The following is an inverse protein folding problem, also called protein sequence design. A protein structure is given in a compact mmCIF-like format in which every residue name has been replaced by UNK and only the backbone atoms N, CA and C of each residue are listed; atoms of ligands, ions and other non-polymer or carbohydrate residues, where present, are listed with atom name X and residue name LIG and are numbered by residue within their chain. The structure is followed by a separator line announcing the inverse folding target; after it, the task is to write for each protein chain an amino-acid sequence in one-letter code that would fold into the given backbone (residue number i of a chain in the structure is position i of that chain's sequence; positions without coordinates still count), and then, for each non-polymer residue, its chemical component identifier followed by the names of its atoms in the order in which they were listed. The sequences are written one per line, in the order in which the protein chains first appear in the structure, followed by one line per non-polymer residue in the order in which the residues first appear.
data_IF_019095907055
#
_entry.id   IF_019095907055
#
_cell.length_a   1.000
_cell.length_b   1.000
_cell.length_c   1.000
_cell.angle_alpha   90.00
_cell.angle_beta   90.00
_cell.angle_gamma   90.00
#
_symmetry.space_group_name_H-M   'P 1'
#
loop_
_entity.id
_entity.type
_entity.pdbx_description
1 polymer ?
#
# COMPACT_ATOMS: atom_id res chain seq x y z
N UNK A 1 4.23 19.95 -5.74
CA UNK A 1 4.06 19.57 -4.47
C UNK A 1 5.28 20.24 -3.62
N UNK A 2 5.05 20.84 -2.19
CA UNK A 2 6.24 21.42 -1.52
C UNK A 2 6.55 20.43 -0.99
N UNK A 3 8.42 20.21 -1.10
CA UNK A 3 9.19 19.62 -0.33
C UNK A 3 8.90 18.60 0.81
N UNK A 4 8.80 19.58 1.90
CA UNK A 4 7.72 18.77 2.81
C UNK A 4 6.85 18.14 2.95
N UNK A 5 5.51 18.16 2.12
CA UNK A 5 4.71 17.31 1.55
C UNK A 5 5.06 15.92 1.18
N UNK A 6 6.19 15.91 0.14
CA UNK A 6 6.57 15.26 -0.45
C UNK A 6 7.49 14.07 0.54
N UNK A 7 8.10 14.77 1.48
CA UNK A 7 8.75 13.94 2.83
C UNK A 7 7.69 13.63 3.32
N UNK A 8 6.60 13.95 3.88
CA UNK A 8 5.43 13.38 4.43
C UNK A 8 4.93 11.73 3.63
N UNK A 9 4.84 12.29 2.69
CA UNK A 9 4.19 10.96 1.25
C UNK A 9 4.83 9.92 1.74
N UNK A 10 6.52 10.24 1.39
CA UNK A 10 7.54 9.57 1.25
C UNK A 10 6.67 8.13 2.63
N UNK A 11 7.50 9.18 4.03
CA UNK A 11 7.42 9.05 5.54
C UNK A 11 6.00 7.84 5.50
N UNK A 12 4.72 8.48 5.08
CA UNK A 12 2.91 7.49 5.17
C UNK A 12 3.69 6.35 4.44
N UNK A 13 4.07 6.38 3.39
CA UNK A 13 3.95 5.30 2.20
C UNK A 13 4.68 4.22 3.09
N UNK A 14 6.12 4.20 3.52
CA UNK A 14 7.04 3.80 4.25
C UNK A 14 6.63 3.00 5.76
N UNK A 15 5.70 3.58 6.72
CA UNK A 15 5.31 3.49 7.67
C UNK A 15 3.94 2.16 7.14
N UNK A 16 3.87 2.14 6.15
CA UNK A 16 2.06 1.90 5.87
C UNK A 16 2.77 0.24 5.35
N UNK A 17 3.99 0.19 4.89
CA UNK A 17 4.65 -1.09 4.18
C UNK A 17 5.12 -1.76 5.30
N UNK A 18 5.34 -1.08 6.49
CA UNK A 18 6.13 -1.52 7.61
C UNK A 18 5.09 -2.30 8.43
N UNK A 19 4.09 -1.45 8.49
CA UNK A 19 2.84 -2.08 9.58
C UNK A 19 2.17 -3.10 9.01
N UNK A 20 2.22 -3.27 7.64
CA UNK A 20 1.57 -4.63 6.47
C UNK A 20 2.42 -5.65 6.34
N UNK A 21 3.90 -5.32 6.24
CA UNK A 21 4.83 -6.74 6.59
C UNK A 21 4.90 -7.51 8.24
N UNK A 22 4.37 -6.21 8.98
CA UNK A 22 4.45 -6.45 10.14
C UNK A 22 2.87 -7.50 10.46
N UNK A 23 2.20 -7.68 9.86
CA UNK A 23 0.53 -7.79 9.41
C UNK A 23 -0.01 -7.04 10.89
N UNK A 24 0.00 -5.89 10.65
CA UNK A 24 -0.46 -4.66 11.83
C UNK A 24 -1.73 -4.32 10.91
N UNK A 25 -2.03 -4.41 10.14
CA UNK A 25 -3.20 -4.03 9.15
C UNK A 25 -4.21 -4.97 8.99
N UNK A 26 -5.56 -4.98 9.27
CA UNK A 26 -5.95 -5.82 8.82
C UNK A 26 -6.76 -5.52 7.17
N UNK A 27 -6.28 -5.67 6.78
CA UNK A 27 -7.00 -6.01 4.88
C UNK A 27 -8.01 -6.47 4.58
N UNK A 28 -8.89 -5.80 4.20
CA UNK A 28 -10.10 -6.52 3.18
C UNK A 28 -9.80 -6.12 1.77
N UNK A 29 -10.76 -7.01 1.01
CA UNK A 29 -10.95 -6.26 -0.32
C UNK A 29 -12.09 -5.45 -0.80
N UNK A 30 -12.28 -4.28 -1.58
CA UNK A 30 -13.19 -3.71 -1.86
C UNK A 30 -14.61 -4.22 -2.74
N UNK A 31 -15.20 -3.21 -3.44
CA UNK A 31 -15.73 -3.79 -4.68
C UNK A 31 -15.42 -4.24 -5.51
N UNK A 32 -14.15 -4.04 -5.58
CA UNK A 32 -13.40 -4.16 -7.24
C UNK A 32 -12.01 -5.25 -6.56
N UNK A 33 -12.14 -5.67 -5.88
CA UNK A 33 -11.13 -6.74 -5.31
C UNK A 33 -9.81 -5.75 -5.16
N UNK A 34 -9.80 -4.49 -4.52
CA UNK A 34 -8.63 -4.00 -4.56
C UNK A 34 -8.58 -3.80 -3.01
N UNK A 35 -7.08 -3.95 -2.68
CA UNK A 35 -6.89 -4.24 -1.19
C UNK A 35 -7.46 -2.57 -0.14
N UNK A 36 -7.96 -3.06 0.66
CA UNK A 36 -8.31 -1.75 1.53
C UNK A 36 -8.42 -2.01 3.06
N UNK A 37 -8.04 -1.37 3.44
CA UNK A 37 -8.40 -1.26 5.30
C UNK A 37 -8.74 -0.15 5.76
N UNK A 38 -9.43 -0.24 6.98
CA UNK A 38 -9.88 1.08 8.21
C UNK A 38 -8.79 1.20 9.02
N UNK A 39 -8.05 3.01 8.93
CA UNK A 39 -6.80 2.58 10.06
C UNK A 39 -7.53 4.14 10.56
N UNK A 40 -8.05 4.24 11.86
CA UNK A 40 -9.09 4.81 12.65
C UNK A 40 -9.48 5.72 12.12
N UNK A 41 -9.64 6.96 11.85
CA UNK A 41 -10.25 8.12 10.89
C UNK A 41 -10.62 7.76 9.76
N UNK A 42 -9.70 7.04 8.92
CA UNK A 42 -9.70 6.91 7.65
C UNK A 42 -9.80 5.37 6.68
N UNK A 43 -9.51 5.84 6.09
CA UNK A 43 -9.51 4.22 5.10
C UNK A 43 -9.06 4.30 3.58
N UNK A 44 -8.09 3.46 3.82
CA UNK A 44 -7.13 3.37 2.72
C UNK A 44 -7.31 2.48 1.44
N UNK A 45 -7.21 2.74 0.46
CA UNK A 45 -6.67 1.46 -0.58
C UNK A 45 -6.05 1.44 -1.53
N UNK A 46 -5.40 -0.02 -2.09
CA UNK A 46 -4.72 0.57 -2.67
C UNK A 46 -4.64 -0.58 -4.32
N UNK A 47 -4.59 0.55 -5.27
CA UNK A 47 -5.33 0.14 -6.57
C UNK A 47 -3.81 0.05 -7.45
N UNK A 48 -3.97 -0.10 -8.86
CA UNK A 48 -3.35 0.06 -9.77
C UNK A 48 -3.85 0.74 -11.20
N UNK A 49 -3.86 1.78 -12.07
CA UNK A 49 -3.79 2.92 -13.01
C UNK A 49 -2.86 2.74 -14.00
N UNK A 50 -3.43 2.79 -15.45
CA UNK A 50 -2.57 2.69 -16.37
C UNK A 50 -2.17 4.16 -17.24
N UNK A 51 -1.54 4.76 -16.85
CA UNK A 51 -0.82 6.35 -17.16
C UNK A 51 -0.38 6.11 -18.70
N UNK A 52 0.31 7.07 -19.04
CA UNK A 52 0.76 7.19 -20.76
C UNK A 52 2.38 6.67 -20.57
N UNK A 53 2.81 6.56 -19.21
CA UNK A 53 4.06 5.54 -19.11
C UNK A 53 3.98 4.49 -18.47
N UNK A 54 2.80 4.18 -18.37
CA UNK A 54 3.01 2.38 -17.65
C UNK A 54 2.49 2.40 -16.85
N UNK A 55 2.27 1.29 -16.36
CA UNK A 55 1.26 1.24 -14.59
C UNK A 55 2.36 1.87 -13.58
N UNK A 56 0.77 2.33 -13.09
CA UNK A 56 0.83 3.43 -11.75
C UNK A 56 -0.07 2.81 -10.63
N UNK A 57 1.25 2.85 -9.84
CA UNK A 57 0.54 2.72 -8.12
C UNK A 57 -0.10 3.57 -7.56
N UNK A 58 -1.69 3.20 -7.04
CA UNK A 58 -2.32 4.26 -6.49
C UNK A 58 -2.34 4.01 -4.74
N UNK A 59 -2.16 4.78 -3.64
CA UNK A 59 -2.51 4.58 -3.21
C UNK A 59 -3.52 6.07 -2.73
N UNK A 60 -4.96 5.91 -2.26
CA UNK A 60 -6.04 6.66 -1.80
C UNK A 60 -6.35 6.54 -0.64
N UNK A 61 -6.68 7.68 0.38
CA UNK A 61 -6.79 7.76 1.65
C UNK A 61 -7.97 8.74 1.60
N UNK A 62 -9.21 7.94 1.95
CA UNK A 62 -10.35 8.35 1.99
C UNK A 62 -10.83 8.70 3.89
N UNK A 63 -11.50 9.97 3.72
CA UNK A 63 -12.33 9.77 5.33
C UNK A 63 -13.63 8.39 5.16
N UNK A 64 -14.09 7.81 6.64
CA UNK A 64 -15.17 7.36 6.68
C UNK A 64 -16.31 7.79 6.20
N UNK A 65 -16.88 8.59 5.59
CA UNK A 65 -17.72 9.29 4.91
C UNK A 65 -17.43 9.37 3.52
N UNK A 66 -16.53 9.20 3.07
CA UNK A 66 -16.27 8.73 1.53
C UNK A 66 -15.68 10.07 0.83
N UNK A 67 -15.25 11.10 1.55
CA UNK A 67 -14.22 12.11 0.88
C UNK A 67 -12.66 11.87 0.59
N UNK A 68 -12.45 12.02 -0.75
CA UNK A 68 -11.09 11.57 -0.41
C UNK A 68 -10.35 12.91 0.01
N UNK A 69 -8.94 12.25 0.93
CA UNK A 69 -8.52 13.21 1.87
C UNK A 69 -6.78 13.07 1.18
N UNK A 70 -6.70 12.17 0.52
CA UNK A 70 -5.09 12.25 -0.23
C UNK A 70 -4.65 11.30 -1.20
N UNK A 71 -4.17 11.43 -2.28
CA UNK A 71 -3.64 10.87 -3.71
C UNK A 71 -2.78 10.87 -3.78
N UNK A 72 -1.78 9.27 -4.13
CA UNK A 72 -0.45 9.20 -3.94
C UNK A 72 -0.18 8.38 -5.35
N UNK A 73 0.49 8.84 -5.96
CA UNK A 73 1.34 7.74 -7.15
C UNK A 73 2.22 7.36 -6.76
N UNK A 74 3.00 6.28 -7.00
CA UNK A 74 4.39 5.60 -6.77
C UNK A 74 5.10 7.22 -8.43
N UNK A 75 4.75 7.57 -8.99
CA UNK A 75 5.17 8.62 -9.95
C UNK A 75 5.39 10.22 -8.95
N UNK A 76 4.59 10.52 -8.40
CA UNK A 76 4.40 11.92 -7.36
C UNK A 76 5.50 11.54 -6.20
N UNK A 77 5.83 10.14 -6.40
CA UNK A 77 7.13 10.20 -4.91
C UNK A 77 8.82 9.96 -5.46
N UNK A 78 8.54 9.55 -6.45
CA UNK A 78 9.94 9.16 -7.16
C UNK A 78 10.84 10.42 -7.74
N UNK A 79 10.48 11.57 -7.27
CA UNK A 79 11.33 12.89 -7.63
C UNK A 79 12.43 12.72 -7.18
N UNK A 80 13.00 12.75 -6.22
CA UNK A 80 14.50 12.53 -5.24
C UNK A 80 15.22 11.81 -4.56
N UNK A 81 14.51 10.27 -4.75
CA UNK A 81 15.11 9.13 -3.62
C UNK A 81 15.30 8.06 -4.61
N UNK A 82 15.95 6.95 -3.91
CA UNK A 82 15.34 5.61 -3.54
C UNK A 82 14.71 5.47 -2.83
N UNK A 83 13.78 4.29 -2.93
CA UNK A 83 13.11 3.90 -1.78
C UNK A 83 13.37 3.07 -1.19
N UNK A 84 12.93 3.50 0.46
CA UNK A 84 13.31 2.64 2.04
C UNK A 84 13.48 1.29 1.83
N UNK A 85 14.08 1.00 2.48
CA UNK A 85 13.95 -0.60 2.76
C UNK A 85 14.90 -1.12 1.63
N UNK A 86 15.57 -1.05 0.54
CA UNK A 86 16.35 -1.53 -0.59
C UNK A 86 15.22 -1.53 -1.28
N UNK A 87 14.63 -1.18 -1.57
CA UNK A 87 13.97 -1.05 -3.11
C UNK A 87 14.52 0.32 -4.15
N UNK A 88 13.81 0.03 -5.01
CA UNK A 88 15.30 0.67 -6.12
C UNK A 88 13.98 2.12 -6.57
N UNK A 89 12.92 1.76 -6.01
CA UNK A 89 11.72 2.91 -6.79
C UNK A 89 10.45 2.82 -5.57
N UNK A 90 9.99 3.64 -5.77
CA UNK A 90 8.58 4.02 -5.37
C UNK A 90 7.54 2.90 -6.13
N UNK A 91 7.86 2.97 -7.18
CA UNK A 91 6.32 1.60 -7.63
C UNK A 91 6.78 0.19 -7.44
N UNK A 92 8.05 -0.18 -7.06
CA UNK A 92 8.57 -1.51 -6.58
C UNK A 92 8.37 -1.60 -5.09
N UNK A 93 8.40 -0.65 -4.51
CA UNK A 93 7.65 -0.59 -2.97
C UNK A 93 6.27 -0.79 -2.82
N UNK A 94 5.42 0.37 -3.34
CA UNK A 94 4.25 0.16 -3.54
C UNK A 94 3.27 -1.05 -4.24
N UNK A 95 4.29 -1.48 -5.38
CA UNK A 95 3.66 -2.81 -6.08
C UNK A 95 3.74 -3.74 -4.72
N UNK A 96 4.84 -4.04 -4.28
CA UNK A 96 5.31 -5.03 -3.04
C UNK A 96 4.04 -4.93 -1.94
N UNK A 97 3.81 -4.00 -1.61
CA UNK A 97 2.73 -3.07 -0.38
C UNK A 97 1.70 -3.92 -0.64
N UNK A 98 1.13 -3.66 -2.42
CA UNK A 98 -0.25 -3.73 -2.50
C UNK A 98 -0.17 -5.58 -2.63
N UNK A 99 0.69 -5.88 -3.59
CA UNK A 99 0.85 -7.84 -2.74
C UNK A 99 0.62 -8.35 -1.43
N UNK A 100 1.50 -8.08 -1.02
CA UNK A 100 1.06 -8.01 0.46
C UNK A 100 -0.29 -7.94 1.01
N UNK A 101 -0.77 -6.88 0.93
CA UNK A 101 -2.06 -6.67 1.14
C UNK A 101 -2.94 -7.31 0.45
N UNK A 102 -2.48 -7.58 -0.75
CA UNK A 102 -3.98 -8.60 -1.51
C UNK A 102 -3.53 -9.90 -0.84
N UNK A 103 -2.70 -10.73 -0.48
CA UNK A 103 -2.54 -12.07 0.01
C UNK A 103 -3.00 -11.98 1.45
N UNK A 104 -2.58 -10.85 2.05
CA UNK A 104 -3.49 -10.89 3.64
C UNK A 104 -5.06 -10.78 3.74
N UNK A 105 -5.37 -9.91 2.76
CA UNK A 105 -7.39 -9.86 2.27
C UNK A 105 -7.51 -10.99 1.68
N UNK A 106 -7.17 -11.68 0.95
CA UNK A 106 -7.60 -13.18 0.81
C UNK A 106 -6.93 -14.28 1.87
N UNK A 107 -6.63 -14.20 2.84
CA UNK A 107 -5.68 -15.05 3.70
C UNK A 107 -4.59 -15.96 3.18
N UNK A 108 -4.59 -15.80 1.99
CA UNK A 108 -3.07 -16.88 1.53
C UNK A 108 -2.29 -17.01 2.56
N UNK A 109 -1.81 -15.66 3.27
CA UNK A 109 -0.37 -15.91 3.74
C UNK A 109 -0.63 -16.79 5.09
N UNK A 110 -1.76 -16.60 6.17
CA UNK A 110 -2.21 -17.31 6.75
C UNK A 110 -2.46 -18.85 6.64
N UNK A 111 -3.17 -18.98 5.51
CA UNK A 111 -3.33 -20.57 5.13
C UNK A 111 -1.81 -21.41 4.77
N UNK A 112 -0.80 -20.38 3.98
CA UNK A 112 0.57 -20.83 4.32
C UNK A 112 1.06 -21.01 5.35
N UNK A 113 1.14 -20.22 6.71
CA UNK A 113 1.67 -20.44 7.80
C UNK A 113 1.33 -21.69 8.19
N UNK A 114 -0.40 -21.78 8.20
CA UNK A 114 -0.99 -23.53 8.93
C UNK A 114 -0.58 -24.16 8.31
N UNK A 115 -0.24 -24.41 6.94
CA UNK A 115 0.47 -25.89 6.25
C UNK A 115 1.98 -25.72 6.50
N UNK A 116 2.41 -24.71 6.79
CA UNK A 116 4.09 -25.04 7.65
C UNK A 116 4.10 -25.24 9.06
N UNK A 117 3.01 -24.63 9.69
CA UNK A 117 3.15 -25.43 11.00
C UNK A 117 2.48 -26.64 10.92
N UNK A 118 2.04 -27.10 10.29
CA UNK A 118 1.27 -28.74 10.40
C UNK A 118 2.65 -29.63 10.03
N UNK A 119 3.78 -28.98 8.93
CA UNK A 119 4.57 -29.98 8.77
C UNK A 119 5.95 -29.88 9.80
N UNK A 120 5.57 -28.70 10.92
CA UNK A 120 6.69 -29.08 12.31
C UNK A 120 6.27 -29.98 13.06
#
# INVERSE_FOLDING_TARGET
MSEEQSGKNRLLVARLFKKTQEKSVAWLLNGNRDPMAELGAYRITLDTSFSGSGMVENLYIFSLQGELIEHLTDESLDEVSTAPFGYESYYSLMSKLREMAFRQAVGADTAVDDILDFLK
#
